data_IF_676640227281
#
_entry.id   IF_676640227281
#
_cell.length_a   1.000
_cell.length_b   1.000
_cell.length_c   1.000
_cell.angle_alpha   90.00
_cell.angle_beta   90.00
_cell.angle_gamma   90.00
#
_symmetry.space_group_name_H-M   'P 1'
#
loop_
_entity.id
_entity.type
_entity.pdbx_description
1 polymer ?
#
# COMPACT_ATOMS: atom_id res chain seq x y z
N UNK A 1 -1.72 1.47 -7.14
CA UNK A 1 -0.84 1.89 -7.63
C UNK A 1 0.46 2.89 -7.14
N UNK A 2 1.63 2.95 -7.34
CA UNK A 2 2.57 3.28 -6.67
C UNK A 2 3.05 4.49 -6.83
N UNK A 3 2.89 5.39 -7.60
CA UNK A 3 3.24 6.75 -8.03
C UNK A 3 2.34 7.41 -7.40
N UNK A 4 3.37 8.39 -6.32
CA UNK A 4 2.37 9.19 -5.52
C UNK A 4 1.85 10.52 -6.36
N UNK A 5 0.64 11.17 -6.26
CA UNK A 5 -0.17 11.78 -7.00
C UNK A 5 0.63 13.08 -6.80
N UNK A 6 1.00 13.38 -6.04
CA UNK A 6 2.39 14.83 -6.47
C UNK A 6 3.10 15.04 -7.53
N UNK A 7 3.43 13.89 -8.37
CA UNK A 7 4.00 13.85 -9.18
C UNK A 7 2.98 14.53 -10.36
N UNK A 8 1.67 14.77 -10.45
CA UNK A 8 1.22 15.40 -11.44
C UNK A 8 1.09 17.05 -11.12
N UNK A 9 1.64 17.15 -10.03
CA UNK A 9 1.86 19.17 -9.57
C UNK A 9 2.92 19.53 -10.07
N UNK A 10 2.95 20.81 -10.56
CA UNK A 10 3.90 21.11 -10.96
C UNK A 10 4.97 21.78 -9.94
N UNK A 11 6.34 21.44 -9.74
CA UNK A 11 7.20 22.13 -9.01
C UNK A 11 7.35 21.16 -7.83
N UNK A 12 6.72 20.06 -7.75
CA UNK A 12 6.47 19.27 -7.08
C UNK A 12 7.65 17.70 -7.28
N UNK A 13 8.40 17.35 -6.25
CA UNK A 13 8.99 16.40 -6.57
C UNK A 13 8.27 14.90 -5.30
N UNK A 14 8.08 13.60 -6.17
CA UNK A 14 7.49 12.95 -5.64
C UNK A 14 8.49 11.70 -4.87
N UNK A 15 8.14 11.65 -3.87
CA UNK A 15 9.09 10.30 -3.36
C UNK A 15 8.86 8.74 -3.16
N UNK A 16 9.42 7.63 -3.75
CA UNK A 16 8.72 6.57 -2.84
C UNK A 16 10.17 6.10 -1.97
N UNK A 17 9.70 5.95 -0.82
CA UNK A 17 10.97 5.50 0.66
C UNK A 17 10.65 3.95 0.45
N UNK A 18 12.12 3.96 0.73
CA UNK A 18 12.58 2.40 1.40
C UNK A 18 11.36 1.55 2.21
N UNK A 19 10.32 2.27 2.77
CA UNK A 19 9.46 1.63 3.40
C UNK A 19 8.31 0.43 2.60
N UNK A 20 8.44 1.49 1.17
CA UNK A 20 7.47 0.69 0.09
C UNK A 20 7.86 -0.45 -0.53
N UNK A 21 7.32 -1.69 -0.67
CA UNK A 21 7.50 -2.78 -2.12
C UNK A 21 7.13 -2.42 -3.44
N UNK A 22 7.83 -2.77 -4.24
CA UNK A 22 7.50 -2.12 -5.53
C UNK A 22 7.09 -2.93 -6.82
N UNK A 23 6.28 -3.47 -7.34
CA UNK A 23 6.32 -3.99 -8.79
C UNK A 23 7.15 -3.36 -9.79
N UNK A 24 8.23 -3.59 -10.15
CA UNK A 24 8.88 -3.10 -11.28
C UNK A 24 8.26 -2.95 -12.65
N UNK A 25 7.22 -3.88 -12.85
CA UNK A 25 6.37 -3.84 -14.14
C UNK A 25 5.38 -2.93 -13.93
N UNK A 26 4.50 -2.78 -12.78
CA UNK A 26 3.40 -2.21 -12.61
C UNK A 26 3.96 -0.14 -12.63
N UNK A 27 4.88 -0.39 -11.61
CA UNK A 27 5.58 1.00 -11.94
C UNK A 27 5.70 1.49 -13.12
N UNK A 28 6.38 0.64 -14.24
CA UNK A 28 7.24 1.04 -15.66
C UNK A 28 6.18 1.20 -16.22
N UNK A 29 4.94 0.74 -16.13
CA UNK A 29 3.66 0.86 -17.17
C UNK A 29 2.70 2.33 -16.15
N UNK A 30 2.71 2.54 -14.99
CA UNK A 30 2.02 3.90 -14.29
C UNK A 30 2.92 4.84 -15.38
N UNK A 31 4.32 4.97 -15.36
CA UNK A 31 4.99 5.82 -15.40
C UNK A 31 4.82 6.29 -17.14
N UNK A 32 4.97 4.85 -17.84
CA UNK A 32 4.34 5.39 -19.39
C UNK A 32 2.65 5.67 -19.77
N UNK A 33 2.04 5.44 -18.72
CA UNK A 33 0.08 5.73 -19.14
C UNK A 33 0.71 7.06 -18.73
N UNK A 34 1.63 7.24 -17.75
CA UNK A 34 1.41 9.50 -17.34
C UNK A 34 1.87 10.04 -18.44
N UNK A 35 3.02 9.39 -18.75
CA UNK A 35 3.79 10.08 -19.65
C UNK A 35 2.57 10.17 -21.36
N UNK A 36 1.93 9.07 -21.64
CA UNK A 36 0.79 9.19 -22.59
C UNK A 36 0.00 10.07 -22.75
N UNK A 37 -0.48 10.48 -21.13
CA UNK A 37 -1.37 11.55 -20.72
C UNK A 37 -0.75 12.67 -21.11
N UNK A 38 0.21 13.29 -21.16
CA UNK A 38 0.85 14.72 -21.21
C UNK A 38 1.67 14.93 -19.86
N UNK A 39 1.75 14.35 -18.97
CA UNK A 39 2.58 14.37 -17.56
C UNK A 39 4.06 14.42 -18.21
N UNK A 40 4.51 15.10 -17.44
CA UNK A 40 6.25 14.70 -17.32
C UNK A 40 6.81 14.38 -16.56
N UNK A 41 7.00 13.01 -16.30
CA UNK A 41 7.36 12.25 -15.40
C UNK A 41 8.84 11.53 -15.86
N UNK A 42 9.59 12.40 -14.84
CA UNK A 42 11.28 12.02 -15.00
C UNK A 42 12.03 11.53 -13.56
N UNK A 43 13.30 11.36 -13.72
CA UNK A 43 14.24 11.29 -12.29
C UNK A 43 14.23 12.74 -12.09
N UNK A 44 13.80 13.54 -12.17
CA UNK A 44 13.61 14.95 -11.44
C UNK A 44 12.43 15.12 -10.75
N UNK A 45 11.53 14.78 -11.20
CA UNK A 45 9.86 14.95 -10.08
C UNK A 45 9.85 13.77 -10.03
N UNK A 46 9.91 12.52 -9.95
CA UNK A 46 9.91 11.14 -9.65
C UNK A 46 11.35 10.59 -9.23
N UNK A 47 11.24 10.02 -7.42
CA UNK A 47 12.75 9.68 -6.81
C UNK A 47 12.08 8.08 -6.21
N UNK A 48 12.73 7.12 -6.62
CA UNK A 48 12.52 6.16 -6.00
C UNK A 48 13.46 5.58 -5.17
N UNK A 49 13.13 4.85 -4.17
CA UNK A 49 14.45 4.71 -3.00
C UNK A 49 15.24 3.18 -3.53
N UNK A 50 16.58 3.59 -3.37
CA UNK A 50 17.60 1.81 -4.25
C UNK A 50 16.92 1.00 -3.01
N UNK A 51 16.84 0.82 -1.99
CA UNK A 51 16.55 0.28 -0.66
C UNK A 51 15.07 -0.31 -0.68
N UNK A 52 14.31 0.11 -1.70
CA UNK A 52 13.11 -0.44 -1.55
C UNK A 52 12.54 -1.79 -2.41
N UNK A 53 12.25 -3.02 -1.89
CA UNK A 53 12.14 -4.24 -1.83
C UNK A 53 10.81 -4.09 -3.11
N UNK A 54 11.46 -5.28 -4.32
CA UNK A 54 10.73 -6.06 -5.87
C UNK A 54 9.69 -6.76 -5.58
N UNK A 55 8.74 -6.71 -5.79
CA UNK A 55 7.87 -7.39 -5.90
C UNK A 55 7.68 -8.23 -7.25
N UNK A 56 8.44 -9.60 -6.82
CA UNK A 56 9.04 -10.88 -8.03
C UNK A 56 7.89 -11.51 -7.95
N UNK A 57 7.76 -11.99 -9.62
CA UNK A 57 6.79 -13.13 -10.67
C UNK A 57 6.17 -14.37 -9.23
N UNK A 58 7.39 -14.76 -8.49
CA UNK A 58 7.28 -15.75 -7.54
C UNK A 58 6.36 -15.29 -6.28
N UNK A 59 6.23 -14.17 -5.88
CA UNK A 59 5.82 -13.64 -4.52
C UNK A 59 4.07 -13.49 -5.10
N UNK A 60 3.51 -12.83 -5.92
CA UNK A 60 2.40 -12.80 -7.15
C UNK A 60 1.82 -14.71 -6.61
N UNK A 61 2.62 -15.52 -7.22
CA UNK A 61 2.32 -16.83 -7.26
C UNK A 61 1.84 -17.31 -6.13
N UNK A 62 2.99 -16.93 -5.25
CA UNK A 62 2.67 -17.51 -3.84
C UNK A 62 1.93 -16.98 -2.91
N UNK A 63 1.46 -15.31 -2.99
CA UNK A 63 0.18 -15.24 -2.94
C UNK A 63 -0.50 -15.69 -3.11
N UNK A 64 -1.26 -15.79 -4.45
CA UNK A 64 -2.58 -16.60 -5.02
C UNK A 64 -2.31 -17.89 -4.32
N UNK A 65 -1.51 -18.27 -4.25
CA UNK A 65 -1.29 -20.06 -4.00
C UNK A 65 -1.75 -20.36 -2.62
N UNK A 66 -1.37 -18.98 -1.41
CA UNK A 66 -1.38 -19.37 -0.14
C UNK A 66 -3.62 -19.09 0.15
N UNK A 67 -4.07 -17.99 -0.70
CA UNK A 67 -5.36 -17.78 -0.73
C UNK A 67 -6.01 -19.07 -1.04
N UNK A 68 -5.91 -19.90 -2.03
CA UNK A 68 -6.35 -20.69 -2.92
C UNK A 68 -6.64 -21.83 -1.52
N UNK A 69 -5.21 -22.42 -0.74
CA UNK A 69 -5.17 -23.07 0.51
C UNK A 69 -5.66 -22.67 1.60
N UNK A 70 -5.98 -21.58 1.88
CA UNK A 70 -7.35 -21.36 2.79
C UNK A 70 -8.67 -21.41 2.28
N UNK A 71 -9.13 -21.13 0.60
CA UNK A 71 -10.36 -21.51 0.71
C UNK A 71 -11.19 -20.93 1.15
N UNK A 72 -11.83 -21.00 2.54
CA UNK A 72 -13.09 -20.03 3.53
C UNK A 72 -12.79 -19.48 4.00
N UNK A 73 -11.13 -19.77 4.79
CA UNK A 73 -10.46 -18.87 5.79
C UNK A 73 -9.38 -17.99 4.71
N UNK A 74 -9.68 -18.15 3.91
CA UNK A 74 -9.01 -16.72 2.80
C UNK A 74 -9.08 -15.44 3.12
N UNK A 75 -8.03 -14.51 3.55
CA UNK A 75 -7.63 -13.28 4.27
C UNK A 75 -8.42 -11.96 2.96
N UNK A 76 -8.65 -12.32 1.52
CA UNK A 76 -9.21 -11.75 0.66
C UNK A 76 -7.86 -11.12 -0.09
N UNK A 77 -6.84 -11.40 0.13
CA UNK A 77 -5.28 -10.32 -0.69
C UNK A 77 -6.15 -10.18 -2.29
N UNK A 78 -4.94 -9.03 -2.25
CA UNK A 78 -5.14 -8.70 -3.67
C UNK A 78 -4.59 -9.18 -4.77
N UNK A 79 -3.76 -10.48 -4.39
CA UNK A 79 -3.31 -11.31 -5.42
C UNK A 79 -1.88 -10.77 -5.79
N UNK A 80 -1.42 -9.76 -5.34
CA UNK A 80 -0.06 -8.82 -6.18
C UNK A 80 0.91 -9.14 -5.52
N UNK A 81 1.33 -10.28 -4.39
CA UNK A 81 2.69 -10.75 -4.00
C UNK A 81 2.78 -10.07 -2.70
N UNK A 82 2.07 -9.07 -1.72
CA UNK A 82 2.89 -7.60 -1.13
C UNK A 82 3.09 -8.61 -0.18
N UNK A 83 2.09 -9.24 0.39
CA UNK A 83 2.65 -10.16 1.94
C UNK A 83 4.07 -10.68 1.92
N UNK A 84 4.09 -11.78 0.52
CA UNK A 84 5.26 -12.65 0.81
C UNK A 84 6.02 -12.08 0.31
N UNK A 85 6.50 -10.35 -0.14
CA UNK A 85 7.91 -9.47 -0.60
C UNK A 85 8.03 -8.89 1.03
N UNK A 86 7.13 -8.87 1.83
CA UNK A 86 7.30 -8.26 3.24
C UNK A 86 8.06 -9.41 4.00
N UNK A 87 7.27 -10.88 3.58
CA UNK A 87 8.13 -11.66 4.49
C UNK A 87 9.81 -11.75 3.65
N UNK A 88 10.00 -11.55 2.67
CA UNK A 88 10.84 -12.09 1.87
C UNK A 88 12.03 -10.86 2.71
N UNK A 89 11.45 -9.73 2.64
CA UNK A 89 12.07 -8.61 3.46
C UNK A 89 12.42 -8.73 4.70
N UNK A 90 11.58 -9.23 5.40
CA UNK A 90 11.48 -9.39 7.27
C UNK A 90 13.10 -10.79 7.01
N UNK A 91 12.64 -11.35 5.99
CA UNK A 91 13.72 -13.14 6.27
C UNK A 91 15.17 -12.34 5.65
N UNK A 92 15.44 -11.56 5.08
CA UNK A 92 16.75 -10.57 4.23
C UNK A 92 17.08 -11.56 3.21
N UNK A 93 15.74 -11.96 2.52
CA UNK A 93 16.00 -12.68 1.35
C UNK A 93 15.57 -11.87 -0.24
N UNK A 94 14.97 -11.09 0.16
CA UNK A 94 14.65 -9.79 -0.54
C UNK A 94 15.62 -9.47 -1.56
N UNK A 95 14.82 -9.01 -2.40
CA UNK A 95 15.39 -8.18 -3.36
C UNK A 95 15.62 -7.12 -3.41
N UNK A 96 16.61 -5.54 -3.67
CA UNK A 96 16.32 -4.45 -3.70
C UNK A 96 16.33 -3.73 -5.13
N UNK A 97 15.86 -2.60 -5.41
CA UNK A 97 16.63 -1.59 -6.76
C UNK A 97 18.09 -1.54 -6.75
N UNK A 98 19.39 -1.20 -5.52
CA UNK A 98 20.15 -1.39 -5.88
C UNK A 98 20.98 -2.58 -6.79
N UNK A 99 20.22 -3.86 -6.12
CA UNK A 99 21.14 -5.34 -6.02
C UNK A 99 20.74 -5.10 -8.29
N UNK A 100 20.09 -4.22 -8.68
CA UNK A 100 19.72 -4.34 -9.88
C UNK A 100 20.68 -3.54 -10.82
N UNK A 101 21.66 -2.77 -10.17
CA UNK A 101 22.95 -2.23 -10.44
C UNK A 101 24.31 -2.81 -10.49
N UNK A 102 24.00 -4.09 -10.15
CA UNK A 102 25.34 -5.20 -10.85
C UNK A 102 24.40 -6.63 -10.81
N UNK A 103 24.64 -6.84 -12.08
CA UNK A 103 23.75 -8.13 -12.45
C UNK A 103 24.41 -9.42 -11.67
N UNK A 104 25.52 -9.76 -12.16
CA UNK A 104 26.30 -10.86 -10.74
C UNK A 104 25.62 -11.21 -10.15
N UNK A 105 25.62 -9.65 -8.76
CA UNK A 105 25.02 -10.27 -7.37
C UNK A 105 23.28 -10.37 -7.94
N UNK A 106 22.78 -9.42 -8.08
CA UNK A 106 21.34 -9.88 -8.69
C UNK A 106 21.34 -11.31 -9.00
N UNK A 107 21.86 -11.78 -9.79
CA UNK A 107 22.24 -13.48 -9.98
C UNK A 107 22.16 -14.26 -9.20
N UNK A 108 23.07 -13.99 -8.36
CA UNK A 108 23.60 -14.72 -7.41
C UNK A 108 22.68 -14.77 -6.29
N UNK A 109 22.07 -13.88 -5.61
CA UNK A 109 20.82 -13.65 -4.66
C UNK A 109 19.47 -14.32 -5.25
N UNK A 110 19.07 -13.83 -6.60
CA UNK A 110 18.38 -14.57 -7.58
C UNK A 110 18.64 -16.49 -7.22
N UNK A 111 19.20 -17.02 -7.14
CA UNK A 111 19.84 -18.09 -7.20
C UNK A 111 19.50 -18.55 -5.89
N UNK A 112 20.19 -17.89 -5.11
CA UNK A 112 19.97 -18.88 -3.43
C UNK A 112 18.48 -18.90 -3.33
N UNK A 113 17.16 -17.53 -3.47
CA UNK A 113 16.03 -17.16 -3.30
C UNK A 113 15.66 -18.30 -4.31
N UNK A 114 15.64 -18.37 -5.47
CA UNK A 114 14.58 -19.13 -6.09
C UNK A 114 14.65 -20.81 -5.92
N UNK A 115 16.21 -21.15 -5.06
CA UNK A 115 16.42 -22.92 -5.20
C UNK A 115 14.44 -22.81 -3.91
N UNK A 116 14.40 -21.91 -3.13
CA UNK A 116 13.70 -22.23 -1.98
C UNK A 116 12.02 -21.90 -2.55
N UNK A 117 11.73 -20.67 -3.35
CA UNK A 117 10.85 -20.48 -3.97
C UNK A 117 9.82 -21.52 -4.96
N UNK A 118 11.39 -21.84 -5.72
CA UNK A 118 10.78 -22.86 -6.69
C UNK A 118 10.03 -24.34 -6.00
N UNK A 119 11.12 -24.52 -5.29
CA UNK A 119 10.16 -25.69 -4.07
C UNK A 119 9.39 -25.55 -3.86
N UNK A 120 8.35 -24.27 -3.14
CA UNK A 120 7.53 -23.97 -2.43
C UNK A 120 6.36 -24.03 -4.09
N UNK A 121 6.59 -23.06 -5.15
CA UNK A 121 5.82 -23.10 -6.44
C UNK A 121 5.69 -24.73 -7.16
N UNK A 122 6.23 -25.64 -6.58
CA UNK A 122 6.17 -26.73 -7.54
C UNK A 122 5.84 -27.94 -6.48
N UNK A 123 5.89 -27.90 -5.35
CA UNK A 123 5.41 -28.96 -4.46
C UNK A 123 4.20 -28.49 -3.65
N UNK A 124 3.65 -27.49 -3.25
CA UNK A 124 3.04 -26.45 -2.55
C UNK A 124 1.61 -26.28 -3.37
N UNK A 125 2.07 -25.44 -4.44
CA UNK A 125 0.87 -24.85 -5.01
C UNK A 125 0.56 -25.70 -6.76
N UNK A 126 2.07 -26.33 -6.56
CA UNK A 126 1.76 -27.36 -8.13
C UNK A 126 1.64 -26.28 -9.68
N UNK A 127 2.46 -25.26 -9.12
CA UNK A 127 3.03 -23.87 -9.78
C UNK A 127 4.30 -24.50 -10.89
N UNK A 128 4.54 -23.52 -12.09
CA UNK A 128 5.59 -23.67 -12.74
C UNK A 128 6.92 -23.55 -12.15
N UNK A 129 7.86 -23.40 -12.24
CA UNK A 129 9.49 -23.19 -11.71
C UNK A 129 9.74 -21.65 -12.21
N UNK A 130 9.93 -20.77 -12.04
CA UNK A 130 10.74 -19.68 -12.65
C UNK A 130 11.98 -19.89 -13.06
N UNK A 131 12.43 -19.68 -14.40
CA UNK A 131 13.36 -19.66 -14.30
C UNK A 131 14.35 -18.48 -14.04
N UNK A 132 15.56 -18.38 -13.65
CA UNK A 132 17.17 -17.15 -13.13
C UNK A 132 17.19 -16.62 -14.37
N UNK A 133 17.34 -16.91 -15.76
CA UNK A 133 17.97 -16.40 -16.76
C UNK A 133 16.58 -15.24 -16.91
N UNK A 134 15.40 -15.76 -17.33
CA UNK A 134 14.90 -15.13 -17.63
C UNK A 134 14.30 -13.67 -16.74
N UNK A 135 13.61 -14.28 -15.52
CA UNK A 135 13.92 -13.83 -14.76
C UNK A 135 14.95 -11.94 -14.44
N UNK A 136 16.75 -12.56 -14.30
CA UNK A 136 17.20 -11.72 -14.56
C UNK A 136 17.08 -10.55 -15.69
N UNK A 137 17.40 -11.46 -17.01
CA UNK A 137 17.17 -10.64 -18.41
C UNK A 137 15.47 -9.34 -18.42
N UNK A 138 14.39 -9.76 -17.61
CA UNK A 138 13.47 -9.17 -17.64
C UNK A 138 13.57 -7.64 -16.49
N UNK A 139 14.42 -8.38 -15.34
CA UNK A 139 14.87 -7.58 -14.64
C UNK A 139 16.11 -6.51 -14.82
N UNK A 140 16.69 -6.51 -15.29
CA UNK A 140 17.99 -5.82 -16.57
C UNK A 140 17.20 -5.11 -17.26
N UNK A 141 16.10 -5.50 -17.82
CA UNK A 141 15.30 -4.41 -18.70
C UNK A 141 14.44 -3.57 -18.11
N UNK A 142 13.79 -3.76 -17.00
CA UNK A 142 13.13 -2.45 -16.51
C UNK A 142 14.15 -1.73 -15.94
N UNK A 143 15.40 -2.51 -15.29
CA UNK A 143 16.84 -1.50 -14.37
C UNK A 143 16.31 -0.25 -15.63
N UNK A 144 17.21 -0.61 -17.02
CA UNK A 144 17.21 0.34 -17.94
C UNK A 144 16.80 1.37 -17.91
N UNK A 145 15.35 0.86 -17.29
CA UNK A 145 13.83 2.19 -17.70
C UNK A 145 13.68 2.99 -16.48
N UNK A 146 14.16 2.01 -15.45
CA UNK A 146 13.86 2.85 -14.16
C UNK A 146 15.28 3.40 -13.43
N UNK A 147 16.59 3.24 -13.87
CA UNK A 147 17.49 3.61 -13.34
C UNK A 147 17.81 5.51 -12.98
N UNK A 148 17.06 5.77 -13.89
CA UNK A 148 16.96 7.70 -13.85
C UNK A 148 16.37 7.46 -12.23
N UNK A 149 15.23 7.07 -12.18
CA UNK A 149 14.55 7.29 -10.80
C UNK A 149 15.00 6.41 -9.39
N UNK A 150 16.22 6.03 -9.63
CA UNK A 150 17.08 4.99 -8.20
C UNK A 150 17.50 6.13 -8.13
N UNK A 151 17.10 6.23 -6.58
CA UNK A 151 18.56 7.04 -5.76
C UNK A 151 18.78 6.99 -4.54
N UNK A 152 19.26 7.32 -3.79
CA UNK A 152 19.55 6.91 -2.59
C UNK A 152 18.58 8.47 -1.92
N UNK A 153 17.10 7.75 -1.61
CA UNK A 153 16.16 8.69 -1.00
C UNK A 153 16.37 9.18 0.42
N UNK A 154 17.30 8.37 1.49
CA UNK A 154 17.53 8.92 2.69
C UNK A 154 18.41 10.32 2.50
N UNK A 155 19.75 10.00 2.21
CA UNK A 155 20.16 11.32 2.12
C UNK A 155 19.84 12.33 1.55
N UNK A 156 18.73 12.07 0.07
CA UNK A 156 18.29 13.13 -0.25
C UNK A 156 17.12 13.89 0.41
N UNK A 157 16.10 13.49 0.90
CA UNK A 157 15.11 13.44 1.87
C UNK A 157 16.05 14.66 3.34
N UNK A 158 16.65 13.97 3.81
CA UNK A 158 17.47 14.50 4.77
C UNK A 158 18.04 16.09 4.29
N UNK A 159 19.26 16.07 3.17
CA UNK A 159 19.43 17.15 2.46
C UNK A 159 17.88 18.23 2.76
N UNK A 160 16.80 17.31 1.73
CA UNK A 160 16.05 18.45 1.68
C UNK A 160 15.39 18.97 3.03
N UNK A 161 15.06 18.35 4.05
CA UNK A 161 15.07 19.14 5.50
C UNK A 161 15.99 19.45 6.13
N UNK A 162 16.92 19.67 5.81
CA UNK A 162 18.27 19.95 6.35
C UNK A 162 18.14 21.93 5.54
N UNK A 163 17.26 21.96 4.42
CA UNK A 163 17.78 22.92 3.60
C UNK A 163 16.28 23.98 3.62
N UNK A 164 15.39 23.24 4.90
CA UNK A 164 13.80 23.96 5.43
C UNK A 164 12.62 23.79 3.89
N UNK A 165 12.89 22.96 3.26
CA UNK A 165 12.13 22.45 2.37
C UNK A 165 10.92 21.76 3.18
N UNK A 166 9.70 21.85 2.97
CA UNK A 166 8.43 21.59 2.92
C UNK A 166 8.23 20.07 2.61
N UNK A 167 8.03 18.94 3.22
CA UNK A 167 7.78 17.35 3.04
C UNK A 167 6.21 17.03 3.75
N UNK A 168 5.98 16.41 2.74
CA UNK A 168 4.24 15.48 3.03
C UNK A 168 4.78 14.49 2.91
N UNK A 169 4.56 13.45 4.27
CA UNK A 169 4.71 11.98 4.28
C UNK A 169 3.32 11.62 4.12
N UNK A 170 2.84 10.86 2.79
CA UNK A 170 1.45 10.11 2.79
C UNK A 170 1.64 8.64 3.07
N UNK A 171 1.05 7.89 3.93
CA UNK A 171 0.75 7.26 4.23
C UNK A 171 -0.11 6.02 3.52
N UNK A 172 -0.37 4.88 3.32
CA UNK A 172 -1.34 4.01 2.68
C UNK A 172 -2.08 3.30 3.22
N UNK A 173 -3.42 2.45 2.94
CA UNK A 173 -4.05 1.62 3.66
C UNK A 173 -5.02 2.60 4.86
N UNK A 174 -4.88 2.08 5.78
CA UNK A 174 -5.42 2.53 7.35
C UNK A 174 -5.18 2.28 8.64
N UNK A 175 -5.14 2.91 9.93
CA UNK A 175 -4.80 2.17 10.75
C UNK A 175 -5.30 0.76 11.34
N UNK A 176 -6.56 0.75 11.30
CA UNK A 176 -7.11 -0.58 11.21
C UNK A 176 -6.77 -1.72 10.07
N UNK A 177 -6.08 -1.12 9.10
CA UNK A 177 -5.22 -2.16 8.51
C UNK A 177 -3.80 -2.25 8.91
N UNK A 178 -3.12 -1.99 10.01
CA UNK A 178 -1.79 -1.78 10.53
C UNK A 178 -1.25 -3.86 11.01
N UNK A 179 -0.24 -3.92 10.09
CA UNK A 179 -0.02 -5.69 10.78
C UNK A 179 0.41 -5.50 12.04
N UNK A 180 0.33 -4.86 13.26
CA UNK A 180 0.60 -4.60 14.67
C UNK A 180 -0.63 -4.17 15.38
N UNK A 181 -1.32 -2.97 15.05
CA UNK A 181 -2.30 -2.52 15.87
C UNK A 181 -4.06 -2.66 15.11
N UNK A 182 -3.67 -3.34 14.15
CA UNK A 182 -5.32 -3.25 13.15
C UNK A 182 -5.77 -4.72 13.56
N UNK A 183 -6.60 -5.05 12.91
CA UNK A 183 -7.59 -6.09 13.24
C UNK A 183 -6.85 -7.59 12.82
N UNK A 184 -5.84 -8.14 13.51
CA UNK A 184 -5.48 -8.77 12.90
C UNK A 184 -6.19 -10.32 13.42
N UNK A 185 -6.12 -11.53 12.09
CA UNK A 185 -4.86 -11.20 10.69
C UNK A 185 -5.65 -10.76 9.57
N UNK A 186 -7.08 -9.77 9.50
CA UNK A 186 -6.99 -9.26 8.77
C UNK A 186 -6.58 -7.94 8.54
N UNK A 187 -5.11 -7.96 8.35
CA UNK A 187 -4.59 -6.73 7.67
C UNK A 187 -4.01 -6.55 6.98
N UNK A 188 -2.79 -5.76 6.35
CA UNK A 188 -1.65 -5.53 5.22
C UNK A 188 -0.42 -6.20 6.13
N UNK A 189 0.89 -6.76 5.61
CA UNK A 189 1.86 -6.85 5.80
C UNK A 189 2.78 -5.73 6.32
N UNK A 190 2.39 -4.56 6.18
CA UNK A 190 3.37 -3.42 6.40
C UNK A 190 2.45 -2.39 7.48
N UNK A 191 3.35 -1.36 8.38
CA UNK A 191 2.80 -1.25 9.11
C UNK A 191 2.31 0.24 8.39
N UNK A 192 1.01 0.91 9.05
CA UNK A 192 0.39 2.06 8.51
C UNK A 192 -0.40 2.68 8.85
N UNK A 193 0.86 2.92 10.44
CA UNK A 193 1.22 4.09 11.41
C UNK A 193 1.69 5.28 10.96
N UNK A 194 1.31 6.16 11.60
CA UNK A 194 2.26 7.53 11.17
C UNK A 194 3.70 7.53 11.46
N UNK A 195 4.00 6.81 12.63
CA UNK A 195 5.26 6.70 12.70
C UNK A 195 6.46 5.67 11.95
N UNK A 196 5.62 4.79 10.95
CA UNK A 196 6.33 4.47 10.23
C UNK A 196 6.80 5.49 8.88
N UNK A 197 6.47 6.46 9.22
CA UNK A 197 7.16 7.50 7.82
C UNK A 197 8.66 7.57 8.54
N UNK A 198 8.77 7.32 9.76
CA UNK A 198 10.01 7.73 9.87
C UNK A 198 11.44 6.67 9.65
N UNK A 199 10.89 5.18 9.74
CA UNK A 199 11.30 4.01 8.86
C UNK A 199 11.45 3.71 7.73
N UNK A 200 9.73 3.72 7.18
CA UNK A 200 10.12 3.92 5.68
C UNK A 200 10.04 4.83 4.77
N UNK A 201 11.28 6.16 5.13
CA UNK A 201 11.59 7.20 4.82
C UNK A 201 13.64 7.53 5.19
N UNK A 202 13.43 7.12 6.54
CA UNK A 202 15.11 7.18 7.27
C UNK A 202 15.16 8.44 7.36
N UNK A 203 13.70 9.25 7.28
CA UNK A 203 14.29 10.44 7.89
C UNK A 203 13.46 10.59 10.02
N UNK A 204 14.24 11.20 10.31
CA UNK A 204 14.48 10.75 11.94
C UNK A 204 13.21 12.19 12.58
N UNK A 205 12.79 10.75 13.43
CA UNK A 205 10.72 11.31 13.63
C UNK A 205 11.24 12.55 14.47
N UNK A 206 12.01 13.05 15.04
CA UNK A 206 11.94 14.75 15.58
C UNK A 206 12.15 15.60 14.89
N UNK A 207 12.28 15.42 13.29
CA UNK A 207 11.89 16.38 12.05
C UNK A 207 10.70 16.60 11.75
N UNK A 208 9.75 15.43 11.64
CA UNK A 208 8.52 15.42 11.75
C UNK A 208 7.39 16.77 12.22
N UNK A 209 6.71 17.47 11.85
CA UNK A 209 5.79 18.39 11.89
C UNK A 209 4.42 17.75 12.73
N UNK A 210 2.89 18.10 11.82
CA UNK A 210 1.90 18.07 12.33
C UNK A 210 1.91 16.56 12.27
N UNK A 211 1.09 15.22 12.46
CA UNK A 211 0.18 14.03 11.99
C UNK A 211 -0.96 14.36 11.92
N UNK A 212 -1.72 14.09 10.48
CA UNK A 212 -3.39 14.52 9.93
C UNK A 212 -3.59 13.49 9.64
N UNK A 213 -4.78 13.14 10.34
CA UNK A 213 -5.26 11.99 9.89
C UNK A 213 -6.49 12.10 8.77
N UNK A 214 -6.61 11.60 7.80
CA UNK A 214 -7.69 11.28 7.21
C UNK A 214 -8.84 10.26 7.10
N UNK A 215 -10.20 10.92 7.58
CA UNK A 215 -11.50 9.73 8.39
C UNK A 215 -12.33 10.01 7.04
N UNK A 216 -13.46 9.61 6.66
CA UNK A 216 -14.47 9.58 6.00
C UNK A 216 -15.47 10.20 6.93
N UNK A 217 -16.97 10.10 6.64
CA UNK A 217 -17.53 10.48 7.67
C UNK A 217 -18.41 9.40 8.03
N UNK A 218 -18.04 8.47 7.36
CA UNK A 218 -18.71 7.00 7.21
C UNK A 218 -17.49 6.00 7.67
N UNK A 219 -17.67 4.50 7.63
CA UNK A 219 -16.74 3.46 7.43
C UNK A 219 -16.57 2.56 6.46
N UNK A 220 -15.57 2.23 6.22
CA UNK A 220 -16.15 1.07 4.73
C UNK A 220 -14.31 0.27 4.99
N UNK A 221 -14.84 -0.92 4.54
CA UNK A 221 -14.07 -2.31 4.57
C UNK A 221 -13.99 -2.97 3.52
N UNK A 222 -12.83 -3.63 2.73
CA UNK A 222 -12.90 -4.44 1.45
C UNK A 222 -12.36 -5.82 2.30
N UNK A 223 -13.08 -6.20 2.09
CA UNK A 223 -13.01 -7.97 2.07
C UNK A 223 -13.20 -8.55 3.89
N UNK A 224 -12.50 -9.85 3.85
CA UNK A 224 -13.49 -10.20 5.49
C UNK A 224 -12.62 -9.54 6.62
N UNK A 225 -13.15 -9.67 7.83
CA UNK A 225 -12.35 -9.30 8.93
C UNK A 225 -13.76 -8.42 10.05
N UNK A 226 -14.19 -8.04 11.02
CA UNK A 226 -14.65 -7.28 11.99
C UNK A 226 -15.05 -5.72 11.51
N UNK A 227 -16.37 -5.69 11.39
CA UNK A 227 -16.82 -4.62 11.18
C UNK A 227 -18.39 -4.02 11.74
N UNK A 228 -17.86 -3.76 12.99
CA UNK A 228 -19.11 -3.79 14.21
C UNK A 228 -19.84 -2.57 14.13
N UNK A 229 -19.86 -1.78 13.04
CA UNK A 229 -21.03 -0.62 12.50
C UNK A 229 -21.44 -0.78 11.23
N UNK A 230 -21.45 -2.26 10.79
CA UNK A 230 -21.47 -2.30 9.24
C UNK A 230 -23.30 -2.28 9.13
N UNK A 231 -23.79 -1.69 8.04
CA UNK A 231 -24.55 -1.78 7.71
C UNK A 231 -25.16 -2.69 6.57
N UNK A 232 -25.92 -3.75 6.76
CA UNK A 232 -26.09 -5.03 5.96
C UNK A 232 -27.60 -4.52 4.64
N UNK A 233 -28.43 -3.07 5.06
CA UNK A 233 -29.50 -3.35 5.23
C UNK A 233 -29.02 -2.23 3.41
N UNK A 234 -30.24 -2.10 2.82
CA UNK A 234 -30.32 -1.32 1.79
C UNK A 234 -30.55 0.01 1.89
N UNK A 235 -29.81 0.63 3.32
CA UNK A 235 -29.49 2.17 3.61
C UNK A 235 -27.87 1.55 3.08
N UNK A 236 -27.16 0.63 3.64
CA UNK A 236 -25.38 0.45 3.55
C UNK A 236 -25.01 0.09 1.74
N UNK A 237 -26.17 -0.62 0.90
CA UNK A 237 -26.14 -0.59 0.11
C UNK A 237 -26.31 0.80 -0.87
N UNK A 238 -26.98 1.81 -0.47
CA UNK A 238 -27.41 3.68 -1.14
C UNK A 238 -26.39 4.27 -0.34
N UNK A 239 -25.74 3.71 0.38
CA UNK A 239 -23.96 4.57 0.99
C UNK A 239 -22.82 3.94 0.38
N UNK A 240 -22.93 2.49 -0.18
CA UNK A 240 -21.91 2.41 -1.48
C UNK A 240 -22.24 3.04 -2.75
N UNK A 241 -23.38 2.55 -2.87
CA UNK A 241 -23.63 3.87 -4.48
C UNK A 241 -23.00 5.23 -4.37
N UNK A 242 -23.84 5.75 -4.04
CA UNK A 242 -23.96 7.08 -4.06
C UNK A 242 -22.06 7.17 -3.25
N UNK A 243 -21.74 6.98 -2.77
CA UNK A 243 -19.96 6.75 -1.95
C UNK A 243 -19.18 6.24 -3.26
N UNK A 244 -19.79 5.66 -4.22
CA UNK A 244 -18.86 4.71 -5.28
C UNK A 244 -17.76 3.65 -4.34
N UNK A 245 -18.30 3.34 -3.56
CA UNK A 245 -17.68 2.90 -2.47
C UNK A 245 -16.92 1.16 -3.06
N UNK A 246 -16.45 0.97 -4.27
CA UNK A 246 -15.37 -0.10 -4.56
C UNK A 246 -14.04 0.22 -4.68
N UNK A 247 -13.02 -0.84 -4.53
CA UNK A 247 -11.43 -0.88 -4.57
C UNK A 247 -11.36 -0.67 -5.86
N UNK A 248 -10.42 0.64 -5.72
CA UNK A 248 -9.74 1.97 -6.83
C UNK A 248 -9.16 0.21 -8.03
N UNK A 249 -8.49 -0.37 -7.38
CA UNK A 249 -7.72 -1.61 -8.22
C UNK A 249 -8.66 -2.85 -8.24
N UNK A 250 -9.45 -3.47 -7.45
CA UNK A 250 -9.87 -4.80 -7.86
C UNK A 250 -11.37 -4.47 -8.33
N UNK A 251 -12.19 -3.45 -8.18
CA UNK A 251 -13.34 -3.17 -8.09
C UNK A 251 -14.34 -3.59 -7.14
N UNK A 252 -13.51 -4.35 -5.95
CA UNK A 252 -14.55 -5.38 -5.38
C UNK A 252 -15.28 -4.10 -4.45
N UNK A 253 -16.57 -4.58 -4.05
CA UNK A 253 -17.72 -3.85 -3.33
C UNK A 253 -16.94 -3.60 -1.79
N UNK A 254 -17.15 -2.32 -1.54
CA UNK A 254 -17.04 -1.86 0.12
C UNK A 254 -17.75 -2.75 0.70
N UNK A 255 -17.89 -2.80 1.92
CA UNK A 255 -18.60 -3.47 3.18
C UNK A 255 -18.68 -1.73 3.19
N UNK A 256 -19.55 -1.54 3.76
CA UNK A 256 -20.13 0.53 4.37
C UNK A 256 -20.83 -0.06 5.58
N UNK A 257 -20.97 1.55 6.48
CA UNK A 257 -21.18 1.41 7.52
C UNK A 257 -20.85 3.06 8.56
N UNK A 258 -21.92 2.73 9.86
CA UNK A 258 -21.44 3.79 10.11
C UNK A 258 -20.11 4.37 11.23
N UNK A 259 -19.82 5.73 10.92
CA UNK A 259 -18.28 6.17 11.63
C UNK A 259 -18.22 5.15 13.21
N UNK A 260 -16.90 4.16 12.96
CA UNK A 260 -16.89 3.73 14.30
C UNK A 260 -15.70 4.56 14.89
N UNK A 261 -16.35 5.40 16.14
CA UNK A 261 -15.62 6.94 17.10
C UNK A 261 -14.72 5.57 17.88
N UNK A 262 -14.68 4.61 18.36
CA UNK A 262 -14.19 3.91 19.15
C UNK A 262 -12.63 3.54 18.25
N UNK A 263 -13.15 2.87 17.52
CA UNK A 263 -11.38 2.89 15.97
C UNK A 263 -11.14 4.07 15.60
N UNK A 264 -11.66 4.87 15.41
CA UNK A 264 -11.22 6.30 15.16
C UNK A 264 -10.54 7.27 16.34
N UNK A 265 -10.60 6.66 17.49
CA UNK A 265 -10.23 7.05 18.57
C UNK A 265 -8.73 6.08 18.70
N UNK A 266 -8.89 5.03 18.87
CA UNK A 266 -8.04 3.99 18.99
C UNK A 266 -6.96 4.74 17.61
N UNK A 267 -7.15 4.82 16.41
CA UNK A 267 -6.40 5.72 15.60
C UNK A 267 -5.73 6.94 15.95
N UNK A 268 -6.48 8.11 16.44
CA UNK A 268 -5.56 9.33 17.02
C UNK A 268 -5.15 9.15 17.91
N UNK A 269 -5.03 7.87 19.36
CA UNK A 269 -4.26 7.71 20.09
C UNK A 269 -2.67 7.09 19.98
N UNK A 270 -2.73 6.17 18.34
CA UNK A 270 -1.78 5.31 18.04
C UNK A 270 -0.72 5.67 17.53
N UNK A 271 -1.43 6.94 16.29
CA UNK A 271 -0.79 7.69 15.17
C UNK A 271 -0.29 9.41 15.94
N UNK A 272 -0.56 9.28 17.06
CA UNK A 272 -0.42 10.64 17.56
C UNK A 272 -1.23 11.77 16.77
N UNK A 273 -2.50 12.01 16.47
CA UNK A 273 -2.96 12.71 15.62
C UNK A 273 -3.18 14.13 16.16
N UNK A 274 -2.51 15.31 15.74
CA UNK A 274 -3.02 16.51 16.13
C UNK A 274 -4.51 17.01 15.15
N UNK A 275 -4.48 16.59 14.10
CA UNK A 275 -5.77 16.62 13.43
C UNK A 275 -6.82 15.63 12.73
N UNK A 276 -8.27 16.04 12.49
CA UNK A 276 -8.46 14.91 11.25
C UNK A 276 -9.36 15.79 10.42
N UNK A 277 -9.35 15.44 9.16
CA UNK A 277 -9.82 16.15 7.67
C UNK A 277 -10.98 14.65 7.97
N UNK A 278 -12.50 15.34 8.17
CA UNK A 278 -13.06 14.58 7.83
C UNK A 278 -13.85 14.75 5.95
N UNK A 279 -13.92 13.81 5.52
CA UNK A 279 -13.80 13.51 3.63
C UNK A 279 -15.52 13.08 3.43
N UNK A 280 -15.86 12.94 2.40
CA UNK A 280 -17.26 12.05 2.42
C UNK A 280 -18.32 12.79 2.91
N UNK A 281 -19.09 13.80 3.31
CA UNK A 281 -19.58 14.39 4.51
C UNK A 281 -20.85 14.43 3.84
N UNK A 282 -20.55 14.88 1.89
CA UNK A 282 -21.79 15.00 1.39
C UNK A 282 -22.32 14.10 1.06
N UNK A 283 -21.72 12.85 0.91
CA UNK A 283 -22.20 11.60 1.12
C UNK A 283 -23.19 11.59 1.95
N UNK A 284 -23.44 11.47 3.09
CA UNK A 284 -24.03 11.45 3.74
C UNK A 284 -25.31 12.68 4.01
N UNK A 285 -25.21 13.88 3.40
CA UNK A 285 -26.54 14.28 2.93
C UNK A 285 -26.97 14.03 2.05
N UNK A 286 -27.01 12.88 1.49
CA UNK A 286 -28.38 12.16 0.26
C UNK A 286 -28.62 10.65 0.59
N UNK A 287 -28.47 10.48 2.14
CA UNK A 287 -28.85 10.08 3.13
C UNK A 287 -30.51 10.68 3.37
N UNK A 288 -31.62 10.03 3.27
CA UNK A 288 -32.55 11.29 3.33
C UNK A 288 -32.88 11.79 5.22
N UNK A 289 -33.08 12.77 5.43
CA UNK A 289 -33.31 13.12 6.60
C UNK A 289 -34.02 12.23 7.56
N UNK A 290 -35.07 11.71 6.28
CA UNK A 290 -36.43 10.65 6.96
C UNK A 290 -35.35 9.75 7.92
N UNK A 291 -34.13 9.30 7.72
CA UNK A 291 -33.77 7.95 8.02
C UNK A 291 -32.90 8.63 9.30
N UNK A 292 -32.58 10.14 9.18
CA UNK A 292 -32.16 9.96 10.39
C UNK A 292 -32.91 10.04 12.09
N UNK A 293 -33.73 9.11 11.04
CA UNK A 293 -35.10 9.26 12.43
C UNK A 293 -33.77 9.03 13.89
N UNK A 294 -34.25 9.70 15.03
CA UNK A 294 -34.07 9.39 16.41
C UNK A 294 -33.24 8.29 16.36
N UNK A 295 -32.57 7.43 17.48
CA UNK A 295 -32.71 5.98 18.10
C UNK A 295 -34.22 6.28 18.54
N UNK A 296 -34.99 4.82 18.30
CA UNK A 296 -36.27 4.56 19.10
C UNK A 296 -35.55 4.00 20.27
N UNK A 297 -35.82 4.58 22.03
CA UNK A 297 -35.35 4.34 23.01
C UNK A 297 -35.83 3.10 22.98
N UNK A 298 -35.64 1.68 23.04
CA UNK A 298 -36.24 0.70 23.75
C UNK A 298 -37.31 1.02 24.86
N UNK A 299 -38.44 0.68 24.47
CA UNK A 299 -40.09 0.78 25.22
C UNK A 299 -39.47 0.04 26.95
N UNK A 300 -39.30 0.41 27.82
CA UNK A 300 -39.22 -0.50 28.90
C UNK A 300 -39.93 -1.70 29.08
#
# INVERSE_FOLDING_TARGET
HHIPSGVLRNGKISVIGNGAVIDPDIIVDEIKALRKKGYKVTGKNLKISELAHLILPFHKLIDIGREIIKGKNAIGTTGRGIGPCYEDKISRQGIRFVDLSNKKILKDKLKMTLKEKNKILSLVFNQKKISINTLVDDLMKRFKFLKEFIVNTEDFLNKSVNQGKSILFEGAQGVMLDIDFGTYPFVTSSSTISSNASSGTGVPYKKFGKSIGISKAYATRVGHGPFPTEMIDDEGLALREFGDEYGATTGRPRRCGWLDLIALKHSVEICGLDEIILTKVDILSMLSLIHISEPTRPSS
#
